data_IF_772202469794
#
_entry.id   IF_772202469794
#
_cell.length_a   1.000
_cell.length_b   1.000
_cell.length_c   1.000
_cell.angle_alpha   90.00
_cell.angle_beta   90.00
_cell.angle_gamma   90.00
#
_symmetry.space_group_name_H-M   'P 1'
#
loop_
_entity.id
_entity.type
_entity.pdbx_description
1 polymer ?
#
# COMPACT_ATOMS: atom_id res chain seq x y z
N UNK A 1 10.23 5.33 3.89
CA UNK A 1 12.15 6.23 3.15
C UNK A 1 12.59 5.78 2.36
N UNK A 2 12.66 5.71 1.13
CA UNK A 2 14.11 4.96 0.28
C UNK A 2 14.98 4.96 0.43
N UNK A 3 16.01 3.98 0.65
CA UNK A 3 17.31 3.90 1.13
C UNK A 3 17.90 4.53 0.10
N UNK A 4 19.30 5.38 0.51
CA UNK A 4 20.04 6.17 -0.35
C UNK A 4 21.26 5.83 -0.65
N UNK A 5 22.05 5.80 -2.02
CA UNK A 5 23.61 5.34 -2.08
C UNK A 5 24.39 6.06 -1.15
N UNK A 6 25.41 5.60 -0.72
CA UNK A 6 26.21 6.50 -0.05
C UNK A 6 25.91 6.11 1.84
N UNK A 7 25.07 5.75 1.97
CA UNK A 7 24.20 5.59 3.38
C UNK A 7 24.43 3.93 3.60
N UNK A 8 23.64 3.92 4.93
CA UNK A 8 24.11 2.61 5.73
C UNK A 8 23.24 1.64 5.18
N UNK A 9 22.04 1.94 4.37
CA UNK A 9 20.81 0.96 3.92
C UNK A 9 20.69 1.81 2.09
N UNK A 10 21.11 0.97 1.49
CA UNK A 10 20.95 1.21 0.01
C UNK A 10 19.71 0.49 -0.80
N UNK A 11 18.94 1.54 -1.38
CA UNK A 11 17.90 0.76 -1.85
C UNK A 11 17.75 0.74 -2.90
N UNK A 12 16.47 -0.60 -3.62
CA UNK A 12 16.56 -1.17 -4.87
C UNK A 12 16.17 0.39 -6.03
N UNK A 13 15.23 1.11 -5.73
CA UNK A 13 14.57 2.27 -6.48
C UNK A 13 15.04 3.49 -5.71
N UNK A 14 16.32 3.88 -5.51
CA UNK A 14 17.00 4.80 -4.50
C UNK A 14 16.45 6.54 -5.04
N UNK A 15 16.26 6.08 -6.26
CA UNK A 15 15.89 7.94 -6.69
C UNK A 15 14.43 7.78 -7.19
N UNK A 16 13.21 7.08 -6.61
CA UNK A 16 12.05 7.26 -7.07
C UNK A 16 11.28 8.20 -6.39
N UNK A 17 10.41 8.43 -6.40
CA UNK A 17 9.17 9.56 -5.34
C UNK A 17 8.05 8.60 -4.61
N UNK A 18 8.37 8.50 -3.44
CA UNK A 18 8.05 7.86 -2.34
C UNK A 18 6.56 8.51 -1.94
N UNK A 19 5.37 7.76 -1.06
CA UNK A 19 4.63 8.22 -0.68
C UNK A 19 4.55 7.47 0.31
N UNK A 20 4.32 7.32 1.97
CA UNK A 20 4.13 6.51 2.78
C UNK A 20 2.75 6.68 3.97
N UNK A 21 1.83 5.66 3.30
CA UNK A 21 0.33 6.13 3.84
C UNK A 21 0.14 4.75 4.42
N UNK A 22 0.17 5.63 5.78
CA UNK A 22 -0.20 4.65 7.19
C UNK A 22 -1.61 3.63 7.42
N UNK A 23 -1.36 2.28 7.20
CA UNK A 23 -3.06 1.83 7.51
C UNK A 23 -2.99 1.09 9.06
N UNK A 24 -2.19 0.71 9.79
CA UNK A 24 -1.97 0.61 11.10
C UNK A 24 -1.91 1.59 12.16
N UNK A 25 -2.57 1.12 13.21
CA UNK A 25 -2.35 1.73 14.16
C UNK A 25 -2.05 1.38 15.48
N UNK A 26 -0.83 2.12 16.27
CA UNK A 26 0.06 1.81 17.23
C UNK A 26 -1.25 2.07 18.58
N UNK A 27 -1.15 0.92 19.52
CA UNK A 27 -2.40 1.43 20.13
C UNK A 27 -1.61 1.85 21.90
N UNK A 28 -1.92 3.07 22.79
CA UNK A 28 -0.90 3.71 23.25
C UNK A 28 -0.05 2.66 24.30
N UNK A 29 -0.32 1.24 24.47
CA UNK A 29 0.75 -0.13 24.77
C UNK A 29 1.87 -0.38 23.66
N UNK A 30 1.94 0.45 22.73
CA UNK A 30 2.68 0.19 21.32
C UNK A 30 2.53 -1.28 20.76
N UNK A 31 1.44 -1.79 21.16
CA UNK A 31 0.88 -2.85 20.14
C UNK A 31 0.30 -2.32 18.79
N UNK A 32 0.57 -3.17 17.56
CA UNK A 32 0.17 -2.45 16.46
C UNK A 32 -1.36 -3.68 16.36
N UNK A 33 -2.16 -2.47 16.53
CA UNK A 33 -3.58 -2.64 16.07
C UNK A 33 -3.54 -2.98 14.35
N UNK A 34 -4.29 -4.30 13.95
CA UNK A 34 -4.69 -4.82 12.27
C UNK A 34 -5.19 -3.47 11.56
N UNK A 35 -4.79 -3.50 10.57
CA UNK A 35 -5.72 -2.58 9.49
C UNK A 35 -6.68 -3.57 9.32
N UNK A 36 -7.88 -2.97 8.61
CA UNK A 36 -9.08 -3.49 8.30
C UNK A 36 -8.81 -3.41 6.37
N UNK A 37 -9.89 -4.06 5.53
CA UNK A 37 -9.86 -3.96 4.47
C UNK A 37 -9.97 -2.25 4.12
N UNK A 38 -11.34 -1.68 4.61
CA UNK A 38 -11.69 -0.47 4.46
C UNK A 38 -10.44 0.56 4.91
N UNK A 39 -10.07 0.96 5.20
CA UNK A 39 -8.76 1.65 5.77
C UNK A 39 -7.68 1.33 4.90
N UNK A 40 -7.25 0.00 3.87
CA UNK A 40 -6.27 -0.35 2.68
C UNK A 40 -6.87 0.27 1.68
N UNK A 41 -8.63 0.17 1.53
CA UNK A 41 -9.18 0.20 -0.37
C UNK A 41 -9.39 2.18 0.08
N UNK A 42 -9.49 2.73 1.38
CA UNK A 42 -9.15 4.00 1.61
C UNK A 42 -7.58 4.91 1.23
N UNK A 43 -7.27 4.04 1.60
CA UNK A 43 -5.56 4.62 0.74
C UNK A 43 -5.35 3.82 -0.07
N UNK A 44 -5.78 3.17 -0.73
CA UNK A 44 -5.46 2.81 -2.23
C UNK A 44 -6.81 4.24 -2.89
N UNK A 45 -7.56 4.32 -2.96
CA UNK A 45 -8.90 5.33 -3.17
C UNK A 45 -7.86 6.85 -3.48
N UNK A 46 -6.70 7.02 -1.88
CA UNK A 46 -6.10 8.26 -2.25
C UNK A 46 -5.21 8.03 -3.01
N UNK A 47 -4.03 7.17 -3.55
CA UNK A 47 -3.60 6.78 -4.53
C UNK A 47 -3.82 7.03 -5.98
N UNK A 48 -5.15 6.73 -6.67
CA UNK A 48 -5.70 6.72 -7.51
C UNK A 48 -6.03 8.39 -7.78
N UNK A 49 -6.65 9.26 -6.87
CA UNK A 49 -6.12 10.62 -6.62
C UNK A 49 -4.99 11.30 -7.01
N UNK A 50 -4.19 10.80 -5.83
CA UNK A 50 -2.86 11.10 -6.52
C UNK A 50 -2.22 11.40 -7.97
N UNK A 51 -2.20 10.00 -8.35
CA UNK A 51 -2.19 9.56 -9.65
C UNK A 51 -2.67 10.14 -10.63
N UNK A 52 -4.17 10.66 -10.45
CA UNK A 52 -5.09 11.39 -11.29
C UNK A 52 -4.33 13.05 -11.57
N UNK A 53 -3.53 13.32 -10.43
CA UNK A 53 -4.08 14.78 -10.19
C UNK A 53 -2.43 14.92 -10.92
N UNK A 54 -1.48 14.22 -10.87
CA UNK A 54 0.31 14.15 -11.15
C UNK A 54 0.53 13.79 -12.32
N UNK A 55 -0.25 12.15 -12.98
CA UNK A 55 0.31 11.57 -13.45
C UNK A 55 1.62 10.64 -13.11
N UNK A 56 1.75 9.97 -14.37
CA UNK A 56 2.65 8.72 -14.14
C UNK A 56 2.32 7.28 -13.53
N UNK A 57 3.59 7.25 -13.11
CA UNK A 57 3.54 5.42 -13.17
C UNK A 57 3.76 4.75 -11.36
N UNK A 58 2.56 4.17 -11.01
CA UNK A 58 2.20 3.65 -9.31
C UNK A 58 3.06 3.05 -9.25
N UNK A 59 3.18 2.03 -8.35
CA UNK A 59 3.54 1.20 -7.41
C UNK A 59 3.29 1.04 -6.11
N UNK A 60 2.34 0.06 -5.73
CA UNK A 60 1.70 0.18 -4.39
C UNK A 60 2.67 -1.19 -3.65
N UNK A 61 3.30 -0.84 -3.00
CA UNK A 61 3.58 -1.87 -1.52
C UNK A 61 2.72 -2.14 -0.66
N UNK A 62 2.21 -3.42 -0.28
CA UNK A 62 1.55 -3.73 0.83
C UNK A 62 2.35 -4.31 1.49
N UNK A 63 3.14 -4.23 2.48
CA UNK A 63 3.91 -5.19 3.53
C UNK A 63 3.19 -5.83 4.93
N UNK A 64 2.01 -6.35 4.35
CA UNK A 64 1.03 -6.39 5.53
C UNK A 64 -0.54 -7.10 4.75
N UNK A 65 -1.03 -7.88 5.56
CA UNK A 65 -2.24 -8.20 4.80
C UNK A 65 -3.06 -8.86 6.08
N UNK A 66 -4.52 -9.09 5.58
CA UNK A 66 -5.58 -9.44 6.79
C UNK A 66 -5.88 -11.15 6.27
N UNK A 67 -5.68 -12.03 7.53
CA UNK A 67 -6.15 -13.06 7.66
C UNK A 67 -7.81 -13.47 7.42
N UNK A 68 -7.82 -13.73 5.98
CA UNK A 68 -9.14 -14.15 5.38
C UNK A 68 -9.69 -15.86 5.19
N UNK A 69 -10.85 -16.39 6.07
CA UNK A 69 -11.26 -17.55 5.61
C UNK A 69 -11.22 -17.91 4.06
N UNK A 70 -11.88 -17.36 3.43
CA UNK A 70 -11.80 -17.75 2.18
C UNK A 70 -11.07 -16.85 0.88
N UNK A 71 -9.82 -15.85 1.78
CA UNK A 71 -9.44 -14.95 0.08
C UNK A 71 -10.21 -13.86 -0.12
N UNK A 72 -11.31 -14.03 0.01
CA UNK A 72 -12.16 -12.74 -0.37
C UNK A 72 -11.94 -11.50 -0.29
N UNK A 73 -11.69 -10.51 -0.82
CA UNK A 73 -11.77 -8.97 -0.62
C UNK A 73 -13.31 -8.61 -0.28
N UNK A 74 -13.81 -7.39 0.84
CA UNK A 74 -14.73 -7.02 0.68
C UNK A 74 -15.11 -5.84 -0.43
N UNK A 75 -16.22 -5.77 -1.12
CA UNK A 75 -16.50 -5.33 -2.39
C UNK A 75 -15.68 -4.02 -2.54
N UNK A 76 -15.60 -3.33 -1.37
CA UNK A 76 -14.65 -2.18 -1.54
C UNK A 76 -13.80 -1.82 -1.76
N UNK A 77 -12.64 -2.98 -1.52
CA UNK A 77 -11.40 -3.41 -1.68
C UNK A 77 -11.05 -4.22 -2.83
N UNK A 78 -12.02 -4.71 -3.32
CA UNK A 78 -12.32 -5.02 -4.32
C UNK A 78 -12.36 -4.46 -5.75
N UNK A 79 -13.49 -3.42 -5.88
CA UNK A 79 -13.26 -2.51 -6.36
C UNK A 79 -12.52 -1.16 -6.58
N UNK A 80 -11.45 -1.05 -5.55
CA UNK A 80 -9.97 -0.16 -5.11
C UNK A 80 -8.93 -0.75 -6.24
N UNK A 81 -8.53 -2.39 -6.15
CA UNK A 81 -7.94 -3.36 -6.66
C UNK A 81 -8.29 -3.36 -8.34
N UNK A 82 -9.52 -3.55 -8.91
CA UNK A 82 -9.78 -3.36 -10.34
C UNK A 82 -9.90 -2.01 -11.01
N UNK A 83 -9.81 -0.89 -10.19
CA UNK A 83 -9.42 0.64 -10.34
C UNK A 83 -7.87 0.84 -10.49
N UNK A 84 -7.19 -0.39 -9.58
CA UNK A 84 -5.28 -0.14 -10.08
C UNK A 84 -5.08 -0.77 -10.92
N UNK A 85 -5.49 -1.83 -11.22
CA UNK A 85 -5.56 -2.50 -12.55
C UNK A 85 -6.10 -1.87 -13.90
N UNK A 86 -7.39 -1.55 -13.92
CA UNK A 86 -7.73 -0.45 -14.86
C UNK A 86 -6.81 0.71 -15.23
N UNK A 87 -5.70 1.09 -14.41
CA UNK A 87 -5.19 2.24 -14.35
C UNK A 87 -3.43 2.02 -14.60
N UNK A 88 -3.33 0.80 -14.52
CA UNK A 88 -1.80 0.28 -14.87
C UNK A 88 -1.08 0.30 -13.26
N UNK A 89 -1.91 0.25 -12.45
CA UNK A 89 -0.78 0.01 -11.28
C UNK A 89 -0.54 -0.77 -10.78
N UNK A 90 0.90 -1.38 -10.62
CA UNK A 90 1.40 -2.73 -10.27
C UNK A 90 1.04 -2.46 -8.32
N UNK A 91 0.29 -4.18 -8.21
CA UNK A 91 0.32 -3.65 -6.24
C UNK A 91 1.35 -5.10 -6.12
N UNK A 92 2.12 -4.91 -5.23
CA UNK A 92 2.93 -5.97 -4.42
C UNK A 92 2.44 -5.83 -3.23
N UNK A 93 2.14 -7.06 -2.61
CA UNK A 93 1.56 -7.55 -1.62
C UNK A 93 2.64 -8.82 -0.93
N UNK A 94 2.75 -8.49 0.16
CA UNK A 94 3.32 -9.88 1.02
C UNK A 94 2.57 -11.22 1.43
N UNK A 95 2.73 -12.37 1.42
CA UNK A 95 2.19 -13.49 1.26
C UNK A 95 1.37 -13.91 2.68
N UNK A 96 2.26 -13.26 3.30
CA UNK A 96 1.90 -13.66 5.05
C UNK A 96 2.93 -14.09 5.73
N UNK A 97 3.06 -14.56 7.31
CA UNK A 97 4.13 -15.44 8.02
C UNK A 97 2.99 -16.44 8.59
#
# INVERSE_FOLDING_TARGET
MLGQPGTSVVGIAPRTRAISIPIFRETPDGRLQSSNQVELARAIEYVLLDQEKHGGHYLINISGGERSHDGEPLPLLKKALQKCHERGILIVAAAGN
#
